data_IF_437786277753
#
_entry.id   IF_437786277753
#
_cell.length_a   1.000
_cell.length_b   1.000
_cell.length_c   1.000
_cell.angle_alpha   90.00
_cell.angle_beta   90.00
_cell.angle_gamma   90.00
#
_symmetry.space_group_name_H-M   'P 1'
#
loop_
_entity.id
_entity.type
_entity.pdbx_description
1 polymer ?
#
# COMPACT_ATOMS: atom_id res chain seq x y z
N UNK A 1 38.01 -26.05 -40.00
CA UNK A 1 36.93 -25.77 -41.32
C UNK A 1 35.33 -25.65 -40.20
N UNK A 2 34.70 -24.82 -40.41
CA UNK A 2 33.21 -24.27 -40.45
C UNK A 2 33.59 -23.79 -38.80
N UNK A 3 33.45 -22.25 -38.33
CA UNK A 3 33.00 -21.73 -37.08
C UNK A 3 31.33 -22.01 -37.12
N UNK A 4 30.78 -22.20 -36.16
CA UNK A 4 29.40 -21.71 -36.20
C UNK A 4 29.50 -20.61 -34.80
N UNK A 5 28.75 -19.44 -35.06
CA UNK A 5 28.61 -18.28 -34.31
C UNK A 5 27.58 -18.48 -33.29
N UNK A 6 27.61 -18.59 -32.13
CA UNK A 6 26.53 -18.59 -31.00
C UNK A 6 26.04 -17.21 -30.98
N UNK A 7 24.59 -16.46 -31.07
CA UNK A 7 23.97 -15.74 -31.40
C UNK A 7 24.01 -15.38 -29.77
N UNK A 8 23.99 -14.39 -29.09
CA UNK A 8 23.80 -13.80 -27.44
C UNK A 8 21.99 -13.08 -27.69
N UNK A 9 21.25 -13.98 -27.21
CA UNK A 9 20.27 -13.40 -26.85
C UNK A 9 20.27 -12.39 -25.04
N UNK A 10 19.88 -11.30 -25.11
CA UNK A 10 19.62 -10.77 -24.09
C UNK A 10 18.80 -10.23 -23.97
N UNK A 11 17.60 -10.95 -22.93
CA UNK A 11 16.44 -10.70 -22.63
C UNK A 11 15.86 -10.12 -21.56
N UNK A 12 15.79 -8.70 -21.67
CA UNK A 12 15.88 -7.61 -20.27
C UNK A 12 14.45 -7.74 -19.75
N UNK A 13 13.64 -8.28 -19.12
CA UNK A 13 12.50 -7.95 -18.41
C UNK A 13 12.44 -6.76 -17.59
N UNK A 14 11.93 -5.60 -17.63
CA UNK A 14 12.12 -4.84 -16.42
C UNK A 14 10.36 -4.87 -16.07
N UNK A 15 10.64 -5.22 -14.47
CA UNK A 15 9.20 -5.22 -13.95
C UNK A 15 9.35 -4.22 -12.76
N UNK A 16 9.31 -3.67 -12.35
CA UNK A 16 9.40 -3.26 -10.36
C UNK A 16 10.05 -3.32 -9.89
N UNK A 17 11.56 -2.54 -9.96
CA UNK A 17 12.07 -2.34 -8.53
C UNK A 17 12.95 -3.77 -8.06
N UNK A 18 13.03 -4.98 -9.18
CA UNK A 18 13.94 -5.49 -8.94
C UNK A 18 14.57 -6.02 -10.15
N UNK A 19 15.69 -5.60 -10.26
CA UNK A 19 16.99 -5.83 -11.10
C UNK A 19 17.11 -7.25 -10.83
N UNK A 20 16.65 -8.48 -11.97
CA UNK A 20 17.33 -9.83 -11.09
C UNK A 20 18.14 -10.18 -12.96
N UNK A 21 19.32 -9.84 -12.37
CA UNK A 21 20.50 -10.11 -13.42
C UNK A 21 20.66 -11.54 -13.54
N UNK A 22 19.83 -12.25 -14.90
CA UNK A 22 19.92 -13.78 -14.81
C UNK A 22 21.41 -13.75 -15.90
N UNK A 23 22.17 -13.67 -15.84
CA UNK A 23 23.66 -14.58 -16.77
C UNK A 23 23.60 -16.11 -16.88
N UNK A 24 23.21 -16.32 -18.22
CA UNK A 24 23.57 -17.59 -18.39
C UNK A 24 24.63 -17.71 -19.05
N UNK A 25 25.20 -18.18 -18.39
CA UNK A 25 26.66 -18.70 -18.95
C UNK A 25 26.53 -20.09 -19.00
N UNK A 26 26.74 -20.57 -20.45
CA UNK A 26 26.68 -21.84 -21.22
C UNK A 26 27.90 -22.52 -20.61
N UNK A 27 27.60 -24.20 -19.87
CA UNK A 27 29.12 -24.94 -19.29
C UNK A 27 29.99 -25.21 -20.13
N UNK A 28 30.67 -24.15 -19.15
CA UNK A 28 32.33 -24.37 -19.03
C UNK A 28 32.68 -24.54 -17.92
N UNK A 29 33.83 -25.49 -17.60
CA UNK A 29 33.88 -25.89 -16.17
C UNK A 29 33.63 -24.85 -15.37
N UNK A 30 33.44 -24.72 -14.38
CA UNK A 30 33.09 -24.50 -13.24
C UNK A 30 34.22 -25.01 -12.00
N UNK A 31 35.61 -24.69 -12.39
CA UNK A 31 36.82 -24.77 -11.24
C UNK A 31 36.00 -24.96 -10.23
N UNK A 32 35.99 -25.27 -9.16
CA UNK A 32 35.83 -25.42 -7.89
C UNK A 32 35.19 -24.38 -7.23
N UNK A 33 33.69 -24.29 -6.62
CA UNK A 33 33.18 -22.96 -5.92
C UNK A 33 33.94 -22.17 -4.72
N UNK A 34 34.30 -20.92 -5.49
CA UNK A 34 35.07 -20.28 -4.82
C UNK A 34 34.74 -20.70 -3.13
N UNK A 35 34.93 -21.40 -2.79
CA UNK A 35 35.11 -21.78 -1.48
C UNK A 35 36.00 -20.40 -0.16
N UNK A 36 35.05 -19.33 -0.61
CA UNK A 36 35.22 -18.29 0.47
C UNK A 36 34.56 -19.23 1.92
N UNK A 37 35.91 -19.94 2.40
CA UNK A 37 35.33 -20.45 4.39
C UNK A 37 34.93 -19.08 4.41
N UNK A 38 33.94 -18.78 5.24
CA UNK A 38 33.25 -17.84 6.18
C UNK A 38 33.60 -18.36 7.77
N UNK A 39 34.84 -18.96 7.66
CA UNK A 39 35.53 -19.14 8.33
C UNK A 39 36.41 -18.21 9.25
N UNK A 40 35.51 -17.36 10.08
CA UNK A 40 36.44 -15.59 10.71
C UNK A 40 35.34 -14.88 10.49
N UNK A 41 33.93 -14.72 10.21
CA UNK A 41 32.96 -13.68 10.58
C UNK A 41 32.24 -14.55 12.06
N UNK A 42 32.64 -14.68 13.05
CA UNK A 42 32.65 -15.31 14.18
C UNK A 42 32.57 -13.89 15.14
N UNK A 43 32.33 -13.01 14.66
CA UNK A 43 32.11 -11.36 15.10
C UNK A 43 31.49 -11.52 16.18
N UNK A 44 31.78 -11.12 17.19
CA UNK A 44 30.91 -11.07 18.85
C UNK A 44 29.80 -10.32 18.47
N UNK A 45 28.95 -10.50 18.96
CA UNK A 45 27.43 -9.91 18.68
C UNK A 45 27.90 -8.28 19.17
N UNK A 46 27.87 -7.51 18.25
CA UNK A 46 27.99 -5.83 19.06
C UNK A 46 26.73 -6.07 19.78
N UNK A 47 27.17 -5.37 21.32
CA UNK A 47 26.13 -5.53 22.50
C UNK A 47 24.58 -4.41 22.00
N UNK A 48 23.98 -4.97 22.18
CA UNK A 48 22.63 -4.10 21.47
C UNK A 48 22.51 -3.24 22.44
N UNK A 49 22.45 -1.26 22.36
CA UNK A 49 22.08 -0.64 22.95
C UNK A 49 20.53 -0.73 23.32
N UNK A 50 19.86 -0.47 24.24
CA UNK A 50 18.78 -0.69 24.62
C UNK A 50 17.81 0.45 24.49
N UNK A 51 16.73 0.23 23.71
CA UNK A 51 16.15 1.39 23.43
C UNK A 51 15.96 2.02 24.62
N UNK A 52 15.65 3.61 24.39
CA UNK A 52 15.30 4.25 25.78
C UNK A 52 14.19 3.52 26.78
N UNK A 53 14.13 3.85 28.14
CA UNK A 53 13.28 3.22 28.97
C UNK A 53 12.13 3.91 28.90
N UNK A 54 11.89 5.06 28.51
CA UNK A 54 11.19 6.09 28.32
C UNK A 54 11.02 6.71 27.24
N UNK A 55 9.53 6.93 26.61
CA UNK A 55 9.50 7.65 25.48
C UNK A 55 9.05 8.77 25.44
N UNK A 56 9.51 9.86 24.86
CA UNK A 56 9.09 11.23 24.77
C UNK A 56 7.79 11.85 24.70
N UNK A 57 7.39 12.83 25.06
CA UNK A 57 5.90 13.21 24.98
C UNK A 57 5.11 13.36 23.69
N UNK A 58 6.40 13.87 22.96
CA UNK A 58 5.83 13.99 21.60
C UNK A 58 5.89 12.05 20.70
N UNK A 59 6.52 11.10 21.52
CA UNK A 59 6.31 9.71 20.68
C UNK A 59 5.13 9.20 21.41
N UNK A 60 5.05 9.18 22.38
CA UNK A 60 3.43 8.88 23.45
C UNK A 60 2.56 9.69 22.47
N UNK A 61 2.55 11.04 22.04
CA UNK A 61 1.11 11.65 21.26
C UNK A 61 1.00 10.58 19.95
N UNK A 62 2.28 10.01 18.97
CA UNK A 62 2.24 10.01 17.83
C UNK A 62 1.52 8.44 17.94
N UNK A 63 1.89 7.63 18.99
CA UNK A 63 1.78 6.26 19.68
C UNK A 63 0.21 6.42 19.41
N UNK A 64 0.03 7.34 20.49
CA UNK A 64 -1.46 7.52 20.75
C UNK A 64 -2.22 7.92 19.69
N UNK A 65 -2.05 8.32 18.97
CA UNK A 65 -2.85 8.99 17.89
C UNK A 65 -3.13 8.10 16.52
N UNK A 66 -1.78 7.12 16.29
CA UNK A 66 -1.76 5.78 15.48
C UNK A 66 -2.88 4.57 15.88
N UNK A 67 -3.05 4.28 17.31
CA UNK A 67 -3.44 3.17 18.07
C UNK A 67 -4.76 3.61 17.89
N UNK A 68 -5.19 4.52 17.79
CA UNK A 68 -6.54 4.88 17.98
C UNK A 68 -6.99 5.24 15.96
N UNK A 69 -6.33 5.51 15.62
CA UNK A 69 -6.43 6.02 14.06
C UNK A 69 -6.84 5.20 13.41
N UNK A 70 -5.72 3.71 13.58
CA UNK A 70 -5.88 2.53 12.79
C UNK A 70 -6.84 1.62 13.15
N UNK A 71 -7.87 1.64 13.80
CA UNK A 71 -8.99 0.89 14.00
C UNK A 71 -9.91 1.66 13.08
N UNK A 72 -10.01 3.04 12.21
CA UNK A 72 -10.78 3.27 11.42
C UNK A 72 -10.19 3.08 9.86
N UNK A 73 -9.18 2.74 9.85
CA UNK A 73 -7.88 2.77 8.51
C UNK A 73 -8.73 1.40 7.74
N UNK A 74 -9.30 1.52 6.83
CA UNK A 74 -9.84 0.06 6.23
C UNK A 74 -8.51 0.00 4.88
N UNK A 75 -8.40 -1.59 4.68
CA UNK A 75 -7.78 -2.05 3.45
C UNK A 75 -9.39 -1.94 2.32
N UNK A 76 -8.95 -1.70 0.87
CA UNK A 76 -10.14 -1.81 -0.19
C UNK A 76 -9.01 -2.52 -1.22
N UNK A 77 -9.67 -3.21 -1.76
CA UNK A 77 -9.58 -4.32 -3.12
C UNK A 77 -10.56 -3.91 -3.95
N UNK A 78 -9.82 -4.09 -5.19
CA UNK A 78 -11.06 -3.53 -6.24
C UNK A 78 -10.06 -4.76 -7.24
N UNK A 79 -11.52 -5.64 -7.95
CA UNK A 79 -11.25 -6.44 -9.12
C UNK A 79 -12.19 -6.28 -9.99
N UNK A 80 -11.40 -6.40 -11.53
CA UNK A 80 -12.38 -6.43 -12.69
C UNK A 80 -12.85 -7.39 -13.37
N UNK A 81 -13.97 -7.74 -13.85
CA UNK A 81 -13.88 -8.70 -14.20
C UNK A 81 -13.53 -8.90 -16.00
N UNK A 82 -12.87 -10.10 -16.35
CA UNK A 82 -11.97 -10.26 -17.74
C UNK A 82 -12.79 -11.60 -17.56
N UNK A 83 -12.83 -11.38 -19.41
CA UNK A 83 -13.23 -12.71 -20.11
C UNK A 83 -12.61 -12.71 -20.55
N UNK A 84 -11.76 -14.10 -20.33
CA UNK A 84 -11.16 -15.10 -21.50
C UNK A 84 -12.11 -15.58 -22.97
N UNK A 85 -11.67 -14.75 -24.07
CA UNK A 85 -12.16 -15.17 -24.95
C UNK A 85 -11.87 -16.58 -25.99
N UNK A 86 -10.81 -17.60 -25.68
CA UNK A 86 -10.73 -18.76 -25.33
C UNK A 86 -11.47 -19.92 -24.83
N UNK A 87 -11.53 -19.61 -23.57
CA UNK A 87 -12.05 -20.33 -22.63
C UNK A 87 -12.93 -20.04 -21.80
N UNK A 88 -14.19 -19.01 -22.26
CA UNK A 88 -15.30 -18.08 -22.05
C UNK A 88 -15.56 -18.07 -20.15
N UNK A 89 -14.11 -18.35 -19.76
CA UNK A 89 -14.25 -18.28 -18.38
C UNK A 89 -14.35 -16.65 -17.82
N UNK A 90 -15.17 -16.48 -16.89
CA UNK A 90 -15.33 -15.13 -16.18
C UNK A 90 -14.46 -15.39 -15.05
N UNK A 91 -12.97 -14.61 -15.03
CA UNK A 91 -11.88 -14.28 -13.85
C UNK A 91 -12.15 -12.98 -13.50
N UNK A 92 -12.24 -13.20 -11.72
CA UNK A 92 -11.80 -11.93 -11.63
C UNK A 92 -10.33 -11.38 -10.89
N UNK A 93 -10.25 -10.51 -11.68
CA UNK A 93 -8.68 -9.87 -11.18
C UNK A 93 -8.59 -9.16 -10.82
N UNK A 94 -7.43 -8.92 -9.75
CA UNK A 94 -7.50 -7.65 -9.24
C UNK A 94 -6.47 -6.61 -9.96
N UNK A 95 -7.14 -5.47 -9.53
CA UNK A 95 -7.01 -4.12 -10.68
C UNK A 95 -6.04 -3.34 -9.94
N UNK A 96 -6.13 -3.42 -8.49
CA UNK A 96 -5.75 -1.95 -7.77
C UNK A 96 -5.91 -2.25 -6.36
N UNK A 97 -5.55 -1.61 -5.30
CA UNK A 97 -5.55 -1.68 -4.08
C UNK A 97 -5.70 -0.19 -3.54
N UNK A 98 -6.15 0.56 -2.34
CA UNK A 98 -5.50 1.20 -1.30
C UNK A 98 -6.54 1.43 0.25
N UNK A 99 -6.40 2.66 0.46
CA UNK A 99 -6.64 2.62 1.88
C UNK A 99 -7.85 3.83 1.94
N UNK A 100 -8.80 3.24 2.80
CA UNK A 100 -10.17 3.99 3.01
C UNK A 100 -10.19 4.45 4.94
N UNK A 101 -11.12 5.05 4.95
CA UNK A 101 -11.19 4.80 6.39
C UNK A 101 -13.02 5.06 7.10
N UNK A 102 -13.41 4.71 7.89
CA UNK A 102 -14.44 4.35 8.63
C UNK A 102 -14.84 6.10 8.84
N UNK A 103 -16.19 6.37 8.13
CA UNK A 103 -17.05 7.68 8.15
C UNK A 103 -17.93 7.59 9.16
N UNK A 104 -19.02 6.53 9.19
CA UNK A 104 -19.70 6.19 9.93
C UNK A 104 -20.48 5.27 10.99
N UNK A 105 -21.08 4.77 11.67
CA UNK A 105 -21.66 3.41 12.31
C UNK A 105 -22.30 3.18 11.30
N UNK A 106 -23.15 3.97 10.24
CA UNK A 106 -24.02 2.92 9.32
C UNK A 106 -22.75 2.40 8.10
N UNK A 107 -21.53 2.06 8.09
CA UNK A 107 -20.97 1.47 7.49
C UNK A 107 -20.09 2.40 6.41
N UNK A 108 -20.53 3.71 6.31
CA UNK A 108 -19.82 4.72 5.29
C UNK A 108 -18.12 4.34 5.34
N UNK A 109 -17.37 4.47 3.95
CA UNK A 109 -16.79 3.92 3.99
C UNK A 109 -15.75 5.26 3.06
N UNK A 110 -14.54 6.49 3.09
CA UNK A 110 -14.55 7.32 2.82
C UNK A 110 -13.03 6.85 1.65
N UNK A 111 -13.07 6.98 0.89
CA UNK A 111 -11.45 6.25 0.06
C UNK A 111 -11.50 7.47 -1.24
N UNK A 112 -10.19 7.27 -2.18
CA UNK A 112 -9.67 8.11 -3.53
C UNK A 112 -10.85 7.68 -4.31
N UNK A 113 -11.26 8.47 -5.47
CA UNK A 113 -12.27 7.60 -6.27
C UNK A 113 -11.08 6.85 -7.48
N UNK A 114 -10.29 7.24 -7.47
CA UNK A 114 -8.96 6.45 -8.71
C UNK A 114 -8.93 4.93 -7.70
N UNK A 115 -9.25 4.61 -6.53
CA UNK A 115 -9.04 3.16 -6.30
C UNK A 115 -10.07 3.14 -6.54
N UNK A 116 -11.14 2.98 -7.02
CA UNK A 116 -12.39 2.18 -7.07
C UNK A 116 -12.37 2.54 -8.81
N UNK A 117 -11.69 2.79 -9.17
CA UNK A 117 -12.02 2.93 -10.48
C UNK A 117 -12.01 2.37 -11.61
N UNK A 118 -13.13 1.92 -12.10
CA UNK A 118 -13.18 0.59 -13.37
C UNK A 118 -13.17 -0.95 -12.42
N UNK A 119 -13.47 -0.75 -11.21
CA UNK A 119 -14.02 -1.27 -10.56
C UNK A 119 -14.84 -2.34 -10.89
N UNK A 120 -15.04 -3.75 -11.12
CA UNK A 120 -16.46 -4.86 -11.55
C UNK A 120 -16.78 -4.96 -9.58
N UNK A 121 -16.20 -4.66 -8.68
CA UNK A 121 -16.16 -5.59 -7.56
C UNK A 121 -15.36 -4.57 -6.31
N UNK A 122 -15.64 -4.39 -5.18
CA UNK A 122 -15.15 -3.63 -4.66
C UNK A 122 -15.14 -4.59 -3.39
N UNK A 123 -14.21 -4.81 -2.60
CA UNK A 123 -14.00 -5.40 -0.95
C UNK A 123 -13.11 -4.41 -0.32
N UNK A 124 -13.56 -4.37 0.84
CA UNK A 124 -13.21 -3.34 2.10
C UNK A 124 -12.80 -4.71 3.39
N UNK A 125 -11.64 -4.42 3.48
CA UNK A 125 -11.28 -4.99 5.01
C UNK A 125 -11.26 -4.31 5.58
N UNK A 126 -11.61 -4.24 7.26
CA UNK A 126 -11.67 -3.89 7.99
C UNK A 126 -9.86 -4.28 9.18
N UNK A 127 -9.74 -3.32 10.55
CA UNK A 127 -9.34 -3.67 11.25
C UNK A 127 -9.37 -4.91 12.17
N UNK A 128 -10.34 -5.85 12.01
CA UNK A 128 -10.11 -6.98 12.71
C UNK A 128 -10.00 -8.31 11.40
N UNK A 129 -9.96 -7.89 10.37
CA UNK A 129 -9.80 -8.21 9.45
C UNK A 129 -10.78 -9.17 8.62
N UNK A 130 -12.02 -8.45 9.03
CA UNK A 130 -13.16 -8.96 8.58
C UNK A 130 -13.21 -8.55 6.95
N UNK A 131 -13.47 -9.30 6.10
CA UNK A 131 -13.85 -8.67 4.17
C UNK A 131 -15.25 -8.88 4.42
N UNK A 132 -15.64 -7.29 3.50
CA UNK A 132 -17.11 -7.36 3.10
C UNK A 132 -17.08 -6.47 1.88
N UNK A 133 -18.27 -7.32 1.19
CA UNK A 133 -18.54 -6.32 -0.04
C UNK A 133 -19.05 -4.75 -0.06
N UNK A 134 -18.45 -3.93 -1.08
CA UNK A 134 -19.16 -2.24 -0.85
C UNK A 134 -20.02 -2.21 -1.58
N UNK A 135 -20.64 -1.30 -1.49
CA UNK A 135 -21.36 -0.52 -2.74
C UNK A 135 -21.12 0.80 -2.69
N UNK A 136 -20.79 1.06 -4.35
CA UNK A 136 -20.52 2.85 -4.33
C UNK A 136 -21.63 3.25 -4.06
N UNK A 137 -21.62 4.07 -3.22
CA UNK A 137 -23.30 5.53 -3.13
C UNK A 137 -22.81 6.28 -3.63
N UNK A 138 -21.48 6.78 -3.82
CA UNK A 138 -21.02 8.24 -4.71
C UNK A 138 -19.65 8.88 -4.99
N UNK A 139 -19.37 8.98 -5.93
CA UNK A 139 -18.22 9.50 -6.70
C UNK A 139 -17.97 10.96 -7.00
N UNK A 140 -16.84 11.37 -6.46
CA UNK A 140 -16.64 12.55 -7.24
C UNK A 140 -15.21 12.84 -7.88
N UNK A 141 -15.07 12.28 -9.33
CA UNK A 141 -13.81 12.17 -9.88
C UNK A 141 -13.11 13.72 -9.78
N UNK A 142 -13.91 14.95 -10.07
CA UNK A 142 -12.63 15.98 -10.07
C UNK A 142 -11.78 16.28 -8.70
N UNK A 143 -12.45 15.85 -7.43
CA UNK A 143 -11.68 15.86 -6.35
C UNK A 143 -11.23 14.57 -5.86
N UNK A 144 -11.32 13.55 -6.65
CA UNK A 144 -10.32 12.44 -6.36
C UNK A 144 -11.11 11.83 -4.97
N UNK A 145 -12.40 11.89 -5.04
CA UNK A 145 -12.96 11.33 -3.73
C UNK A 145 -14.39 9.90 -3.86
N UNK A 146 -14.41 9.41 -3.02
CA UNK A 146 -15.59 8.23 -3.11
C UNK A 146 -15.63 7.74 -1.90
N UNK A 147 -17.36 7.33 -2.09
CA UNK A 147 -18.01 7.14 -0.49
C UNK A 147 -18.63 5.64 -0.99
N UNK A 148 -18.51 4.64 0.20
CA UNK A 148 -18.71 3.37 0.15
C UNK A 148 -19.65 2.83 1.14
N UNK A 149 -20.67 1.94 0.95
CA UNK A 149 -21.32 1.52 2.10
C UNK A 149 -21.13 0.14 2.28
N UNK A 150 -20.71 -0.35 3.33
CA UNK A 150 -20.39 -1.87 3.52
C UNK A 150 -21.04 -2.39 4.46
N UNK A 151 -22.24 -3.39 4.82
CA UNK A 151 -22.40 -4.13 5.85
C UNK A 151 -21.61 -4.77 6.87
N UNK A 152 -21.39 -4.36 7.85
CA UNK A 152 -20.55 -4.85 9.09
C UNK A 152 -21.34 -4.62 10.32
N UNK A 153 -21.43 -5.57 11.57
CA UNK A 153 -21.42 -5.28 12.93
C UNK A 153 -21.26 -4.07 13.86
N UNK A 154 -22.22 -3.28 13.81
CA UNK A 154 -21.56 -1.74 14.91
C UNK A 154 -20.60 -2.30 15.79
N UNK A 155 -20.17 -3.33 16.01
CA UNK A 155 -18.60 -3.17 16.95
C UNK A 155 -17.34 -3.41 16.15
N UNK A 156 -17.36 -3.70 14.80
CA UNK A 156 -16.94 -3.50 14.07
C UNK A 156 -16.18 -1.98 13.20
N UNK A 157 -17.49 -1.09 13.40
CA UNK A 157 -17.48 -0.02 13.00
C UNK A 157 -16.76 1.22 14.28
N UNK A 158 -15.26 1.58 13.66
CA UNK A 158 -14.83 2.75 14.76
C UNK A 158 -14.75 3.92 13.80
N UNK A 159 -15.38 4.82 13.45
CA UNK A 159 -15.93 5.79 12.89
C UNK A 159 -14.33 6.51 13.05
N UNK A 160 -13.65 7.42 12.20
CA UNK A 160 -12.60 7.93 12.57
C UNK A 160 -13.44 9.63 12.58
N UNK A 161 -12.34 10.50 13.45
CA UNK A 161 -12.94 11.56 14.23
C UNK A 161 -12.70 12.79 13.19
N UNK A 162 -13.51 13.97 12.98
CA UNK A 162 -12.99 14.39 11.62
C UNK A 162 -12.47 15.82 12.41
N UNK A 163 -11.48 16.46 11.48
CA UNK A 163 -10.80 17.75 12.12
C UNK A 163 -11.44 19.06 10.77
N UNK A 164 -11.07 20.32 11.57
CA UNK A 164 -10.81 21.04 10.37
C UNK A 164 -9.65 21.67 9.87
N UNK A 165 -9.73 22.12 8.20
CA UNK A 165 -8.06 22.77 8.26
C UNK A 165 -7.96 23.83 7.57
N UNK A 166 -8.90 24.69 7.63
CA UNK A 166 -9.18 26.32 7.55
C UNK A 166 -7.81 26.88 8.53
N UNK A 167 -7.84 25.85 9.62
CA UNK A 167 -6.78 26.44 10.55
C UNK A 167 -5.55 25.91 10.92
N UNK A 168 -5.35 25.07 10.06
CA UNK A 168 -3.77 24.72 9.50
C UNK A 168 -2.60 25.69 9.49
N UNK A 169 -1.69 25.36 10.13
CA UNK A 169 -0.61 26.20 9.35
C UNK A 169 0.21 25.77 9.33
N UNK A 170 1.75 26.19 8.30
CA UNK A 170 2.84 25.75 7.61
C UNK A 170 4.24 25.23 9.11
N UNK A 171 4.34 24.18 9.23
CA UNK A 171 4.90 23.73 10.34
C UNK A 171 4.02 22.90 10.88
N UNK A 172 3.13 22.61 11.27
CA UNK A 172 2.20 21.85 12.37
C UNK A 172 2.40 20.00 11.49
N UNK A 173 2.57 19.72 12.81
CA UNK A 173 3.04 18.15 12.75
C UNK A 173 1.70 17.60 11.87
N UNK A 174 1.98 16.88 11.18
CA UNK A 174 0.63 15.67 10.33
C UNK A 174 1.21 14.21 10.36
N UNK A 175 0.39 13.15 10.53
CA UNK A 175 0.57 11.72 10.16
C UNK A 175 -0.44 11.32 9.42
N UNK A 176 0.29 10.77 8.13
CA UNK A 176 -0.41 9.74 7.32
C UNK A 176 -0.42 8.09 7.95
N UNK A 177 -1.92 8.03 7.73
CA UNK A 177 -2.09 6.45 8.06
C UNK A 177 -2.56 6.10 7.09
N UNK A 178 -2.01 4.78 6.21
CA UNK A 178 -2.63 3.95 5.78
C UNK A 178 -2.53 2.21 5.72
N UNK A 179 -3.21 1.58 4.82
CA UNK A 179 -3.25 0.30 4.58
C UNK A 179 -3.33 -0.23 3.66
N UNK A 180 -1.83 0.17 3.21
CA UNK A 180 -1.92 -0.17 1.53
C UNK A 180 -1.83 -1.70 0.23
N UNK A 181 -1.53 -2.63 2.01
CA UNK A 181 -1.41 -3.89 1.28
C UNK A 181 -2.07 -4.65 2.24
N UNK A 182 -2.86 -4.62 3.04
CA UNK A 182 -4.26 -4.95 3.78
C UNK A 182 -3.67 -6.21 4.61
N UNK A 183 -2.17 -5.99 5.27
CA UNK A 183 -1.01 -7.01 5.90
C UNK A 183 -1.37 -5.85 7.33
N UNK A 184 -1.11 -4.55 7.43
CA UNK A 184 -0.49 -3.76 8.47
C UNK A 184 -0.38 -2.36 8.14
N UNK A 185 -0.96 -1.78 9.06
CA UNK A 185 -1.30 -0.31 8.82
C UNK A 185 0.35 0.20 9.11
N UNK A 186 -0.05 1.27 7.79
CA UNK A 186 1.59 1.91 8.35
C UNK A 186 1.33 3.71 8.61
N UNK A 187 2.28 3.97 9.50
CA UNK A 187 2.31 5.21 9.66
C UNK A 187 3.60 6.31 9.23
N UNK A 188 3.70 7.19 8.16
CA UNK A 188 4.25 8.31 7.94
C UNK A 188 4.02 9.44 8.69
N UNK A 189 4.97 10.00 9.23
CA UNK A 189 5.16 11.48 10.06
C UNK A 189 5.31 12.48 9.17
N UNK A 190 5.01 13.92 9.07
CA UNK A 190 5.20 14.84 8.44
C UNK A 190 5.21 16.29 8.85
N UNK A 191 5.32 17.48 8.39
CA UNK A 191 4.62 18.28 8.32
C UNK A 191 4.02 19.28 7.15
N UNK A 192 3.07 20.13 7.57
CA UNK A 192 2.19 21.36 6.22
C UNK A 192 3.21 21.81 6.12
N UNK A 193 4.16 21.96 4.50
CA UNK A 193 4.98 22.23 4.30
C UNK A 193 4.60 23.77 3.74
N UNK A 194 3.04 23.58 2.98
CA UNK A 194 2.97 24.75 2.55
C UNK A 194 1.02 24.73 2.49
N UNK A 195 0.31 26.02 2.31
CA UNK A 195 -0.88 26.23 1.98
C UNK A 195 -1.36 26.68 0.65
N UNK A 196 -2.73 26.00 0.23
CA UNK A 196 -3.63 27.25 -0.28
C UNK A 196 -3.00 26.56 -2.24
N UNK A 197 -1.90 25.29 -2.24
CA UNK A 197 -1.76 25.12 -3.70
C UNK A 197 -2.61 24.05 -3.99
N UNK A 198 -2.82 23.92 -5.04
CA UNK A 198 -3.98 23.63 -6.52
C UNK A 198 -2.85 22.31 -7.09
N UNK A 199 -3.49 21.10 -7.01
CA UNK A 199 -3.09 19.61 -7.58
C UNK A 199 -4.11 19.50 -8.77
N UNK A 200 -3.74 19.09 -9.57
CA UNK A 200 -4.40 18.39 -10.85
C UNK A 200 -4.90 16.94 -10.20
N UNK A 201 -6.37 16.77 -10.72
CA UNK A 201 -7.06 15.72 -10.23
C UNK A 201 -6.85 14.78 -11.50
N UNK A 202 -7.24 13.58 -11.37
CA UNK A 202 -7.42 13.12 -12.82
C UNK A 202 -8.33 12.89 -13.78
N UNK A 203 -9.54 14.30 -13.35
CA UNK A 203 -9.91 14.11 -14.47
C UNK A 203 -9.15 15.45 -15.22
N UNK A 204 -8.11 16.33 -14.76
CA UNK A 204 -7.26 17.09 -15.10
C UNK A 204 -7.84 18.75 -14.83
N UNK A 205 -9.21 18.11 -13.85
CA UNK A 205 -9.61 19.66 -12.94
C UNK A 205 -8.73 19.84 -11.64
N UNK A 206 -8.92 21.55 -12.30
CA UNK A 206 -8.09 21.79 -10.57
C UNK A 206 -9.26 22.71 -9.68
#
# INVERSE_FOLDING_TARGET
MSDRARGWAIGAAVSLGCVVFTAYVGAAEWGTPLGASYEGLEGKPRPVTPAPAELGPDERATISVFERATKSVVFIANTAIQRDFWSLDIMEVPQGSGSGFIWSKQGHIVTNFHVIYGASSIKVTLADRSEHQAKLVGADPDHDLAVLQIQASDHALDPLAIGASHDLRVGQKVLAIGNPFGLDHTLTTGVVSALGRTIKSMSQRT
#
